data_IF_816252921230
#
_entry.id   IF_816252921230
#
_cell.length_a   1.000
_cell.length_b   1.000
_cell.length_c   1.000
_cell.angle_alpha   90.00
_cell.angle_beta   90.00
_cell.angle_gamma   90.00
#
_symmetry.space_group_name_H-M   'P 1'
#
loop_
_entity.id
_entity.type
_entity.pdbx_description
1 polymer ?
#
# COMPACT_ATOMS: atom_id res chain seq x y z
N UNK A 1 3.78 7.51 13.34
CA UNK A 1 3.72 9.14 12.50
C UNK A 1 4.04 10.02 13.66
N UNK A 2 5.41 10.79 13.15
CA UNK A 2 5.69 11.61 14.20
C UNK A 2 5.34 13.34 14.48
N UNK A 3 4.65 13.63 15.19
CA UNK A 3 4.04 14.63 15.45
C UNK A 3 4.51 16.40 15.14
N UNK A 4 6.42 15.55 15.20
CA UNK A 4 7.29 16.81 14.78
C UNK A 4 7.15 17.21 13.39
N UNK A 5 6.67 16.41 12.44
CA UNK A 5 6.41 16.49 11.20
C UNK A 5 5.10 17.61 10.64
N UNK A 6 4.55 17.40 11.65
CA UNK A 6 2.85 18.20 10.97
C UNK A 6 3.78 19.78 11.89
N UNK A 7 4.32 19.79 12.91
CA UNK A 7 5.31 21.29 13.40
C UNK A 7 5.71 21.89 12.54
N UNK A 8 6.92 21.22 12.05
CA UNK A 8 7.96 21.73 11.14
C UNK A 8 7.22 22.34 9.44
N UNK A 9 6.12 21.22 9.39
CA UNK A 9 5.29 22.04 8.24
C UNK A 9 4.63 23.08 8.61
N UNK A 10 4.07 23.38 9.92
CA UNK A 10 3.13 24.51 9.79
C UNK A 10 4.55 25.53 9.88
N UNK A 11 5.39 25.48 10.77
CA UNK A 11 6.32 26.74 10.73
C UNK A 11 7.20 26.97 8.91
N UNK A 12 7.35 25.75 8.71
CA UNK A 12 7.95 26.29 6.57
C UNK A 12 6.47 26.58 5.72
N UNK A 13 4.91 26.53 6.34
CA UNK A 13 3.89 26.65 5.93
C UNK A 13 3.89 25.78 4.49
N UNK A 14 3.78 24.73 4.35
CA UNK A 14 3.66 23.78 3.82
C UNK A 14 2.59 22.61 3.86
N UNK A 15 1.81 22.18 2.83
CA UNK A 15 0.83 21.58 2.71
C UNK A 15 1.10 20.20 3.22
N UNK A 16 0.80 19.30 3.82
CA UNK A 16 0.97 18.15 4.22
C UNK A 16 -0.17 17.32 4.69
N UNK A 17 0.48 16.20 3.00
CA UNK A 17 -0.80 15.17 3.34
C UNK A 17 -0.44 13.88 3.89
N UNK A 18 -0.62 13.19 4.90
CA UNK A 18 0.01 11.84 5.31
C UNK A 18 -1.37 10.82 5.35
N UNK A 19 -1.14 10.10 5.20
CA UNK A 19 -1.76 8.40 5.30
C UNK A 19 -1.44 8.03 6.55
N UNK A 20 -2.69 7.52 7.29
CA UNK A 20 -2.85 7.23 8.44
C UNK A 20 -2.74 5.47 8.26
N UNK A 21 -1.77 5.14 8.76
CA UNK A 21 -1.47 3.48 9.04
C UNK A 21 -2.43 2.77 9.92
N UNK A 22 -2.27 1.03 10.27
CA UNK A 22 -2.95 0.90 11.21
C UNK A 22 -1.94 0.96 12.45
N UNK A 23 -0.79 1.39 12.16
CA UNK A 23 -0.23 1.27 13.44
C UNK A 23 -1.03 2.80 14.68
N UNK A 24 -2.21 2.98 14.24
CA UNK A 24 -2.39 4.67 14.58
C UNK A 24 -4.08 4.09 14.54
N UNK A 25 -4.28 2.93 15.39
CA UNK A 25 -5.51 2.76 15.49
C UNK A 25 -6.83 3.53 15.88
N UNK A 26 -6.57 4.12 16.70
CA UNK A 26 -7.51 5.33 17.67
C UNK A 26 -7.67 6.43 16.58
N UNK A 27 -6.85 7.21 15.58
CA UNK A 27 -6.71 8.03 14.69
C UNK A 27 -7.33 7.61 13.48
N UNK A 28 -7.15 6.70 12.86
CA UNK A 28 -7.47 5.89 11.87
C UNK A 28 -9.56 5.45 12.04
N UNK A 29 -9.79 5.04 13.48
CA UNK A 29 -11.10 4.82 13.76
C UNK A 29 -11.55 5.97 13.80
N UNK A 30 -11.19 7.05 14.35
CA UNK A 30 -11.84 8.36 14.21
C UNK A 30 -11.80 8.78 12.67
N UNK A 31 -11.26 8.83 11.68
CA UNK A 31 -11.11 9.25 10.59
C UNK A 31 -12.50 8.25 9.72
N UNK A 32 -12.81 7.31 9.90
CA UNK A 32 -13.58 6.26 9.84
C UNK A 32 -15.13 6.77 10.65
N UNK A 33 -14.86 7.08 11.47
CA UNK A 33 -16.29 7.65 12.27
C UNK A 33 -16.98 8.77 12.21
N UNK A 34 -15.56 9.22 11.10
CA UNK A 34 -16.17 10.79 10.77
C UNK A 34 -16.77 10.64 9.41
N UNK A 35 -15.82 9.91 8.69
CA UNK A 35 -16.54 9.27 7.20
C UNK A 35 -17.89 9.01 7.33
N UNK A 36 -18.44 8.08 8.11
CA UNK A 36 -19.33 7.25 8.06
C UNK A 36 -20.62 8.70 8.95
N UNK A 37 -19.89 9.64 9.91
CA UNK A 37 -21.22 10.11 10.23
C UNK A 37 -21.88 11.41 9.35
N UNK A 38 -20.67 12.03 8.92
CA UNK A 38 -20.37 13.30 8.16
C UNK A 38 -20.87 12.73 6.57
N UNK A 39 -21.29 14.08 5.76
CA UNK A 39 -21.02 14.33 4.56
C UNK A 39 -19.93 14.85 4.03
N UNK A 40 -19.29 14.34 2.87
CA UNK A 40 -18.34 14.71 2.60
C UNK A 40 -18.23 16.40 2.10
N UNK A 41 -17.07 17.54 2.36
CA UNK A 41 -17.33 18.89 2.12
C UNK A 41 -16.99 18.60 0.37
N UNK A 42 -16.30 18.38 0.19
CA UNK A 42 -15.95 18.05 -1.08
C UNK A 42 -15.71 16.57 -2.15
N UNK A 43 -16.05 16.22 -3.27
CA UNK A 43 -15.89 14.84 -3.68
C UNK A 43 -15.20 14.71 -5.27
N UNK A 44 -14.27 14.42 -5.07
CA UNK A 44 -13.33 14.21 -7.13
C UNK A 44 -13.69 12.36 -7.09
N UNK A 45 -14.16 12.03 -8.22
CA UNK A 45 -14.14 10.83 -8.56
C UNK A 45 -12.98 10.59 -10.49
N UNK A 46 -12.45 9.59 -10.10
CA UNK A 46 -11.48 9.36 -11.39
C UNK A 46 -11.94 7.90 -11.53
N UNK A 47 -12.12 7.87 -13.00
CA UNK A 47 -11.79 6.40 -13.46
C UNK A 47 -10.74 6.10 -14.62
N UNK A 48 -10.24 4.73 -14.27
CA UNK A 48 -9.08 4.32 -15.60
C UNK A 48 -9.42 2.80 -16.07
N UNK A 49 -9.65 3.08 -17.01
CA UNK A 49 -10.12 1.60 -17.82
C UNK A 49 -9.25 0.80 -18.71
N UNK A 50 -9.17 -0.46 -18.35
CA UNK A 50 -7.93 -1.21 -19.39
C UNK A 50 -8.99 -1.94 -19.81
N UNK A 51 -7.95 -3.47 -20.62
CA UNK A 51 -9.17 -4.41 -21.56
C UNK A 51 -10.04 -5.13 -20.53
N UNK A 52 -9.26 -5.89 -19.10
CA UNK A 52 -9.48 -6.58 -18.40
C UNK A 52 -10.23 -6.31 -16.83
N UNK A 53 -9.85 -4.82 -16.71
CA UNK A 53 -9.71 -4.33 -15.50
C UNK A 53 -10.47 -2.68 -15.54
N UNK A 54 -11.50 -2.02 -14.26
CA UNK A 54 -11.58 -1.12 -14.50
C UNK A 54 -11.55 -0.80 -13.13
N UNK A 55 -10.80 0.48 -12.74
CA UNK A 55 -10.67 1.26 -11.52
C UNK A 55 -11.54 2.03 -11.47
N UNK A 56 -11.73 2.52 -10.16
CA UNK A 56 -12.88 3.79 -9.94
C UNK A 56 -12.28 4.37 -8.38
N UNK A 57 -11.67 5.61 -8.94
CA UNK A 57 -11.20 6.32 -7.27
C UNK A 57 -11.93 7.36 -6.64
N UNK A 58 -12.47 6.85 -5.59
CA UNK A 58 -13.39 8.18 -5.11
C UNK A 58 -12.44 9.27 -3.76
N UNK A 59 -11.85 10.31 -3.96
CA UNK A 59 -11.50 10.83 -2.71
C UNK A 59 -12.81 11.80 -2.22
N UNK A 60 -13.11 11.67 -1.08
CA UNK A 60 -13.55 11.84 -0.06
C UNK A 60 -12.91 13.31 0.79
N UNK A 61 -13.40 14.74 0.74
CA UNK A 61 -12.60 15.40 1.69
C UNK A 61 -13.81 15.69 3.10
N UNK A 62 -13.36 15.68 4.32
CA UNK A 62 -14.44 16.04 5.30
C UNK A 62 -13.78 16.74 6.31
N UNK A 63 -14.73 18.10 7.19
CA UNK A 63 -13.77 18.64 7.76
C UNK A 63 -13.35 18.07 9.06
N UNK A 64 -12.85 18.66 10.07
CA UNK A 64 -12.38 17.91 11.71
C UNK A 64 -12.77 19.04 12.57
N UNK A 65 -13.30 20.66 12.19
CA UNK A 65 -13.59 21.67 13.25
C UNK A 65 -13.95 21.08 14.38
N UNK A 66 -14.64 19.79 14.89
CA UNK A 66 -15.72 19.61 15.29
C UNK A 66 -15.15 17.76 16.23
N UNK A 67 -14.45 17.11 14.86
CA UNK A 67 -14.56 15.82 15.42
C UNK A 67 -13.33 15.06 16.06
N UNK A 68 -12.35 15.58 16.04
CA UNK A 68 -10.97 15.92 16.89
C UNK A 68 -10.61 16.59 18.29
N UNK A 69 -11.95 17.40 18.67
CA UNK A 69 -11.64 17.91 20.17
C UNK A 69 -10.78 16.91 21.13
N UNK A 70 -10.11 17.81 21.85
CA UNK A 70 -9.43 16.58 23.06
C UNK A 70 -8.43 15.95 22.74
N UNK A 71 -8.04 15.16 21.04
CA UNK A 71 -7.25 14.54 20.85
C UNK A 71 -5.79 15.45 20.97
N UNK A 72 -4.83 15.07 20.80
CA UNK A 72 -3.05 15.53 20.35
C UNK A 72 -3.51 15.91 19.37
N UNK A 73 -4.00 15.75 18.32
CA UNK A 73 -3.72 16.29 16.72
C UNK A 73 -4.68 17.36 16.34
N UNK A 74 -6.02 18.12 17.03
CA UNK A 74 -6.64 18.88 16.62
C UNK A 74 -6.15 19.88 16.18
N UNK A 75 -4.97 20.36 16.54
CA UNK A 75 -3.98 21.25 16.40
C UNK A 75 -3.37 21.30 15.35
N UNK A 76 -3.31 20.62 14.91
CA UNK A 76 -2.04 19.69 14.04
C UNK A 76 -3.11 19.36 12.19
N UNK A 77 -4.10 19.16 12.52
CA UNK A 77 -4.96 18.28 11.46
C UNK A 77 -6.19 19.47 10.98
N UNK A 78 -6.54 19.53 9.89
CA UNK A 78 -7.30 19.99 9.34
C UNK A 78 -8.50 19.46 8.76
N UNK A 79 -8.10 18.51 8.04
CA UNK A 79 -9.28 18.23 7.29
C UNK A 79 -8.49 16.30 7.10
N UNK A 80 -9.57 15.84 7.31
CA UNK A 80 -9.79 14.06 6.42
C UNK A 80 -9.76 13.68 5.00
N UNK A 81 -9.28 12.89 4.42
CA UNK A 81 -9.67 12.25 3.36
C UNK A 81 -9.71 11.13 3.33
N UNK A 82 -10.53 10.54 2.69
CA UNK A 82 -10.60 9.29 2.11
C UNK A 82 -10.86 8.84 1.14
N UNK A 83 -10.03 7.77 0.79
CA UNK A 83 -10.10 7.50 -0.33
C UNK A 83 -10.67 6.26 -0.69
N UNK A 84 -11.39 5.91 -1.69
CA UNK A 84 -12.04 4.53 -1.85
C UNK A 84 -11.64 3.97 -3.35
N UNK A 85 -10.98 3.31 -3.71
CA UNK A 85 -10.41 2.37 -4.40
C UNK A 85 -11.79 1.33 -4.84
N UNK A 86 -12.16 1.27 -6.26
CA UNK A 86 -12.63 -0.29 -6.17
C UNK A 86 -12.22 -0.61 -8.00
N UNK A 87 -11.89 -2.02 -7.65
CA UNK A 87 -11.30 -2.73 -9.31
C UNK A 87 -12.02 -3.67 -9.22
N UNK A 88 -12.74 -3.57 -10.70
CA UNK A 88 -13.65 -4.45 -11.40
C UNK A 88 -12.39 -5.63 -12.04
N UNK A 89 -12.58 -7.16 -12.18
CA UNK A 89 -11.47 -7.64 -13.09
C UNK A 89 -12.58 -8.79 -13.36
N UNK A 90 -12.33 -8.77 -15.23
CA UNK A 90 -12.44 -9.90 -15.81
C UNK A 90 -11.95 -11.12 -15.66
N UNK A 91 -12.00 -12.14 -15.36
CA UNK A 91 -11.75 -13.55 -15.50
C UNK A 91 -11.41 -13.73 -17.02
N UNK A 92 -10.51 -13.78 -17.35
CA UNK A 92 -10.10 -14.41 -19.05
C UNK A 92 -10.72 -16.04 -19.27
N UNK A 93 -10.32 -17.07 -17.48
CA UNK A 93 -10.95 -18.22 -17.77
C UNK A 93 -12.34 -18.48 -18.04
N UNK A 94 -12.65 -17.99 -16.94
CA UNK A 94 -14.46 -18.02 -16.98
C UNK A 94 -15.31 -17.14 -17.25
N UNK A 95 -14.40 -15.67 -17.76
CA UNK A 95 -15.58 -14.64 -18.06
C UNK A 95 -16.28 -14.28 -16.75
N UNK A 96 -15.86 -14.29 -15.79
CA UNK A 96 -16.96 -13.78 -14.49
C UNK A 96 -16.35 -12.70 -14.18
N UNK A 97 -17.00 -11.79 -13.74
CA UNK A 97 -16.79 -10.36 -13.35
C UNK A 97 -16.39 -10.85 -11.79
N UNK A 98 -15.46 -10.07 -11.09
CA UNK A 98 -14.99 -9.87 -9.92
C UNK A 98 -14.76 -8.39 -9.39
N UNK A 99 -15.14 -8.23 -8.60
CA UNK A 99 -15.22 -6.61 -7.24
C UNK A 99 -14.44 -6.78 -6.52
N UNK A 100 -13.32 -5.88 -5.98
CA UNK A 100 -12.39 -5.28 -4.65
C UNK A 100 -12.47 -4.06 -4.35
N UNK A 101 -12.99 -3.75 -3.93
CA UNK A 101 -12.62 -2.53 -2.93
C UNK A 101 -12.01 -2.38 -1.70
N UNK A 102 -11.48 -1.35 -1.25
CA UNK A 102 -9.94 -0.69 -0.58
C UNK A 102 -10.45 0.70 -0.10
N UNK A 103 -10.35 1.16 1.58
CA UNK A 103 -10.20 2.72 2.03
C UNK A 103 -9.26 2.69 2.49
N UNK A 104 -8.48 4.13 2.20
CA UNK A 104 -7.45 4.55 2.66
C UNK A 104 -7.87 6.27 3.71
N UNK A 105 -7.58 6.18 4.45
CA UNK A 105 -7.50 7.98 5.08
C UNK A 105 -6.13 8.71 5.36
N UNK A 106 -6.05 9.39 5.03
CA UNK A 106 -5.50 10.33 4.55
C UNK A 106 -5.88 11.78 5.56
N UNK A 107 -4.57 12.56 6.42
CA UNK A 107 -4.76 13.86 7.10
C UNK A 107 -4.11 14.61 6.47
N UNK A 108 -4.92 16.29 6.72
CA UNK A 108 -3.87 17.58 5.76
C UNK A 108 -3.67 18.26 6.95
N UNK A 109 -2.97 19.07 7.28
CA UNK A 109 -3.26 20.06 7.96
C UNK A 109 -3.35 21.70 7.53
N UNK A 110 -4.00 21.44 6.46
CA UNK A 110 -4.68 22.51 5.88
C UNK A 110 -5.64 22.44 5.31
N UNK A 111 -6.96 23.24 4.96
CA UNK A 111 -8.04 22.88 4.03
C UNK A 111 -7.82 22.27 2.70
N UNK A 112 -8.01 21.54 1.92
CA UNK A 112 -7.94 21.26 0.83
C UNK A 112 -9.20 20.93 0.38
N UNK A 113 -9.13 20.61 -1.12
CA UNK A 113 -10.27 20.15 -1.78
C UNK A 113 -10.24 18.64 -2.31
N UNK A 114 -10.90 17.70 -2.56
CA UNK A 114 -10.92 16.66 -3.20
C UNK A 114 -9.83 16.03 -4.18
N UNK A 115 -10.22 17.29 -5.20
CA UNK A 115 -9.30 17.51 -6.55
C UNK A 115 -7.55 17.75 -6.55
N UNK A 116 -7.81 18.50 -5.33
CA UNK A 116 -5.95 18.92 -4.84
C UNK A 116 -5.82 17.77 -3.81
N UNK A 117 -6.39 17.27 -3.50
CA UNK A 117 -6.01 16.06 -2.66
C UNK A 117 -5.72 14.75 -3.32
N UNK A 118 -6.63 14.33 -4.30
CA UNK A 118 -6.66 13.43 -5.06
C UNK A 118 -5.33 13.62 -6.48
N UNK A 119 -4.83 15.19 -6.56
CA UNK A 119 -3.63 14.86 -7.31
C UNK A 119 -2.15 14.57 -6.58
N UNK A 120 -2.51 15.80 -5.47
CA UNK A 120 -1.40 15.13 -4.57
C UNK A 120 -0.74 13.82 -3.91
N UNK A 121 -1.56 12.95 -3.49
CA UNK A 121 -2.18 11.71 -3.30
C UNK A 121 -1.18 10.78 -4.44
N UNK A 122 -2.20 11.11 -5.74
CA UNK A 122 -1.62 10.48 -7.11
C UNK A 122 -0.19 10.40 -7.49
N UNK A 123 0.03 11.77 -7.51
CA UNK A 123 1.48 12.16 -7.58
C UNK A 123 2.98 11.18 -6.62
N UNK A 124 2.50 11.21 -5.36
CA UNK A 124 3.20 10.35 -4.05
C UNK A 124 2.92 9.36 -4.32
N UNK A 125 2.13 8.82 -4.68
CA UNK A 125 2.31 7.03 -4.97
C UNK A 125 2.96 7.23 -6.69
N UNK A 126 2.91 7.55 -7.58
CA UNK A 126 3.84 7.67 -8.59
C UNK A 126 5.49 7.88 -8.03
N UNK A 127 6.07 8.45 -6.99
CA UNK A 127 7.06 8.66 -6.91
C UNK A 127 7.50 7.28 -5.76
N UNK A 128 6.34 7.14 -4.98
CA UNK A 128 6.87 5.22 -4.40
C UNK A 128 7.27 4.41 -5.22
N UNK A 129 6.38 4.00 -6.31
CA UNK A 129 6.39 3.01 -7.38
C UNK A 129 7.52 3.06 -8.09
N UNK A 130 7.75 4.11 -8.34
CA UNK A 130 9.36 4.51 -9.00
C UNK A 130 10.45 4.51 -8.42
N UNK A 131 10.42 4.81 -7.00
CA UNK A 131 11.08 4.49 -5.72
C UNK A 131 11.53 3.04 -5.77
N UNK A 132 10.43 2.13 -5.90
CA UNK A 132 10.45 0.66 -5.80
C UNK A 132 11.03 -0.10 -6.54
N UNK A 133 10.31 0.41 -7.71
CA UNK A 133 11.12 0.01 -8.96
C UNK A 133 12.77 0.28 -9.18
N UNK A 134 13.52 1.17 -8.60
CA UNK A 134 14.62 1.65 -8.37
C UNK A 134 15.70 0.35 -7.78
N UNK A 135 14.85 0.66 -6.38
CA UNK A 135 15.13 -0.17 -5.12
C UNK A 135 15.50 -1.93 -5.16
N UNK A 136 14.25 -2.40 -6.09
CA UNK A 136 14.27 -3.96 -6.50
C UNK A 136 15.07 -4.39 -7.60
N UNK A 137 15.54 -3.57 -8.20
CA UNK A 137 16.07 -4.01 -9.67
C UNK A 137 17.62 -3.19 -9.16
N UNK A 138 17.95 -2.14 -8.71
CA UNK A 138 19.57 -1.90 -8.23
C UNK A 138 20.11 -2.42 -6.85
N UNK A 139 18.90 -3.25 -6.17
CA UNK A 139 19.60 -3.65 -4.74
C UNK A 139 19.63 -5.50 -4.97
N UNK A 140 19.23 -5.75 -5.98
CA UNK A 140 19.37 -7.22 -6.28
C UNK A 140 19.06 -7.99 -5.70
N UNK A 141 17.62 -8.01 -4.74
CA UNK A 141 17.04 -9.22 -3.48
C UNK A 141 16.98 -10.04 -4.68
N UNK A 142 16.53 -9.85 -6.06
CA UNK A 142 15.90 -11.23 -6.51
C UNK A 142 16.74 -12.06 -7.07
N UNK A 143 18.29 -11.52 -6.75
CA UNK A 143 20.09 -11.99 -7.22
C UNK A 143 20.25 -13.38 -5.71
N UNK A 144 19.74 -12.61 -5.01
CA UNK A 144 19.80 -13.35 -3.84
C UNK A 144 19.63 -14.81 -3.97
N UNK A 145 20.58 -15.91 -4.66
CA UNK A 145 20.43 -16.95 -4.22
C UNK A 145 21.65 -17.69 -3.07
N UNK A 146 20.99 -17.47 -1.65
CA UNK A 146 21.76 -17.17 -0.37
C UNK A 146 21.44 -19.27 -0.05
N UNK A 147 22.48 -19.72 -1.41
CA UNK A 147 22.90 -21.08 -0.59
C UNK A 147 23.37 -21.06 0.53
N UNK A 148 23.07 -21.69 2.04
CA UNK A 148 24.23 -21.67 3.06
C UNK A 148 24.85 -22.22 2.94
N UNK A 149 26.33 -22.47 3.06
CA UNK A 149 26.97 -23.48 3.13
C UNK A 149 27.32 -23.94 4.18
N UNK A 150 26.95 -25.06 4.66
CA UNK A 150 27.71 -25.63 6.03
C UNK A 150 28.06 -25.09 7.23
N UNK A 151 27.10 -25.84 8.40
CA UNK A 151 27.88 -26.01 9.71
C UNK A 151 27.30 -27.76 9.79
N UNK A 152 29.21 -28.12 10.42
CA UNK A 152 29.02 -29.63 10.29
C UNK A 152 28.85 -30.37 11.70
N UNK A 153 29.11 -31.90 11.02
CA UNK A 153 29.91 -33.31 12.14
C UNK A 153 28.63 -33.20 13.25
N UNK A 154 28.79 -35.20 13.26
CA UNK A 154 29.33 -35.57 13.16
C UNK A 154 29.27 -37.31 13.27
N UNK A 155 29.46 -38.34 13.71
CA UNK A 155 29.33 -39.57 12.39
C UNK A 155 28.68 -40.91 13.11
N UNK A 156 27.78 -42.09 11.95
CA UNK A 156 27.76 -43.01 13.23
C UNK A 156 26.60 -44.17 11.28
N UNK A 157 27.71 -45.12 11.63
CA UNK A 157 27.19 -46.31 10.99
C UNK A 157 27.29 -46.75 9.25
N UNK A 158 28.22 -46.67 8.99
CA UNK A 158 28.80 -48.16 8.39
C UNK A 158 27.83 -49.09 7.42
N UNK A 159 28.85 -48.90 6.25
CA UNK A 159 28.21 -50.92 5.43
C UNK A 159 26.97 -50.58 4.50
N UNK A 160 27.05 -51.07 3.20
CA UNK A 160 27.87 -52.32 2.56
C UNK A 160 27.96 -52.44 0.88
N UNK A 161 28.52 -52.13 0.01
CA UNK A 161 28.31 -53.07 -1.27
C UNK A 161 27.83 -52.73 -2.45
N UNK A 162 27.69 -52.07 -3.57
CA UNK A 162 28.77 -52.69 -4.85
C UNK A 162 27.95 -53.10 -5.84
N UNK A 163 28.32 -52.97 -6.99
CA UNK A 163 27.90 -53.53 -8.44
C UNK A 163 27.05 -52.69 -8.99
N UNK A 164 27.38 -51.80 -9.96
CA UNK A 164 27.46 -52.32 -11.21
C UNK A 164 26.13 -53.43 -12.00
N UNK A 165 26.09 -52.42 -13.20
CA UNK A 165 25.83 -53.40 -14.78
C UNK A 165 24.91 -52.37 -15.42
N UNK A 166 25.44 -52.32 -16.81
CA UNK A 166 24.99 -51.55 -17.89
C UNK A 166 24.98 -52.88 -19.00
N UNK A 167 23.70 -53.00 -19.63
CA UNK A 167 24.12 -53.26 -21.14
C UNK A 167 22.90 -52.30 -22.29
N UNK A 168 23.08 -51.72 -23.17
CA UNK A 168 24.13 -52.22 -24.76
C UNK A 168 22.82 -52.93 -25.03
N UNK A 169 22.38 -52.22 -26.22
CA UNK A 169 21.65 -52.70 -27.72
C UNK A 169 22.27 -54.49 -28.02
N UNK A 170 21.50 -54.34 -29.30
CA UNK A 170 21.35 -53.83 -30.48
C UNK A 170 20.25 -54.31 -31.51
N UNK A 171 20.27 -53.65 -32.41
CA UNK A 171 19.64 -53.47 -33.62
C UNK A 171 18.91 -54.46 -34.38
N UNK A 172 17.89 -54.45 -35.62
CA UNK A 172 17.98 -54.12 -36.69
C UNK A 172 18.18 -52.91 -37.15
#
# INVERSE_FOLDING_TARGET
MSKKLFECAAEAKVTLIVQVKDNQRTLLQNCRDIASASKPLTVDQSRTRGRNRDERRTVSVFDLVNDLAGTPWQFYVTTVIQVEREVFTRSAATGLLGRTTESAFFICNAPTDAKRAAAAIRAHWGIENTSHYTRDVTLGEDSSRIRAPNLACSPACAASRSTSTKPTAPEP
#
